data_IF_944231790673
#
_entry.id   IF_944231790673
#
_cell.length_a   1.000
_cell.length_b   1.000
_cell.length_c   1.000
_cell.angle_alpha   90.00
_cell.angle_beta   90.00
_cell.angle_gamma   90.00
#
_symmetry.space_group_name_H-M   'P 1'
#
loop_
_entity.id
_entity.type
_entity.pdbx_description
1 polymer ?
#
# COMPACT_ATOMS: atom_id res chain seq x y z
N UNK A 1 -10.31 25.05 -17.86
CA UNK A 1 -9.83 24.06 -19.26
C UNK A 1 -11.00 24.68 -20.74
N UNK A 2 -11.24 25.21 -21.42
CA UNK A 2 -12.16 24.98 -22.60
C UNK A 2 -11.77 23.59 -23.06
N UNK A 3 -13.22 22.86 -23.14
CA UNK A 3 -13.67 21.90 -23.47
C UNK A 3 -13.33 21.85 -24.95
N UNK A 4 -12.86 20.60 -25.85
CA UNK A 4 -13.12 20.19 -27.36
C UNK A 4 -14.40 21.25 -28.10
N UNK A 5 -15.44 20.73 -27.55
CA UNK A 5 -16.85 20.99 -27.64
C UNK A 5 -16.76 22.24 -27.66
N UNK A 6 -16.30 23.12 -26.91
CA UNK A 6 -16.42 24.49 -26.90
C UNK A 6 -15.63 25.71 -27.69
N UNK A 7 -14.32 24.76 -27.89
CA UNK A 7 -13.28 25.37 -29.19
C UNK A 7 -14.52 25.18 -30.29
N UNK A 8 -15.24 24.15 -30.42
CA UNK A 8 -15.96 23.65 -31.89
C UNK A 8 -17.21 24.35 -32.35
N UNK A 9 -18.08 24.57 -30.69
CA UNK A 9 -19.01 25.83 -31.11
C UNK A 9 -18.40 27.37 -31.29
N UNK A 10 -17.64 27.83 -30.82
CA UNK A 10 -16.19 29.04 -30.52
C UNK A 10 -16.30 28.94 -32.57
N UNK A 11 -15.61 28.59 -33.06
CA UNK A 11 -14.83 28.20 -34.26
C UNK A 11 -16.03 27.77 -35.19
N UNK A 12 -17.34 27.43 -35.11
CA UNK A 12 -18.17 27.21 -36.00
C UNK A 12 -19.22 28.32 -36.17
N UNK A 13 -19.40 29.27 -35.07
CA UNK A 13 -19.90 30.45 -34.69
C UNK A 13 -19.06 31.65 -35.52
N UNK A 14 -17.41 31.79 -35.28
CA UNK A 14 -17.28 32.54 -36.03
C UNK A 14 -17.03 32.64 -37.27
N UNK A 15 -16.83 31.07 -37.62
CA UNK A 15 -16.55 30.83 -39.15
C UNK A 15 -17.61 30.78 -40.21
N UNK A 16 -19.19 30.63 -39.36
CA UNK A 16 -20.49 31.31 -39.67
C UNK A 16 -20.33 32.79 -39.95
N UNK A 17 -20.52 33.44 -38.70
CA UNK A 17 -20.59 35.04 -38.76
C UNK A 17 -19.66 35.32 -40.09
N UNK A 18 -18.12 35.08 -40.20
CA UNK A 18 -17.58 35.44 -41.54
C UNK A 18 -18.25 34.67 -42.78
N UNK A 19 -18.53 33.54 -42.91
CA UNK A 19 -19.11 33.63 -44.47
C UNK A 19 -20.75 34.15 -44.53
N UNK A 20 -21.34 33.87 -43.53
CA UNK A 20 -22.81 35.28 -43.53
C UNK A 20 -22.40 36.61 -44.07
N UNK A 21 -21.48 37.21 -43.04
CA UNK A 21 -20.96 38.45 -42.89
C UNK A 21 -20.28 38.80 -44.88
N UNK A 22 -19.71 37.91 -45.30
CA UNK A 22 -19.59 38.09 -46.65
C UNK A 22 -19.59 37.50 -47.34
N UNK A 23 -20.79 36.73 -47.77
CA UNK A 23 -21.52 35.74 -49.25
C UNK A 23 -22.76 36.38 -48.86
N UNK A 24 -23.64 36.47 -48.09
CA UNK A 24 -24.88 36.33 -47.69
C UNK A 24 -25.59 37.62 -47.64
N UNK A 25 -24.95 38.71 -47.00
CA UNK A 25 -25.05 39.99 -46.30
C UNK A 25 -26.84 40.09 -46.28
N UNK A 26 -27.06 39.24 -45.36
CA UNK A 26 -28.40 39.57 -44.59
C UNK A 26 -28.46 39.77 -43.17
N UNK A 27 -28.91 41.30 -43.47
CA UNK A 27 -28.60 41.83 -41.50
C UNK A 27 -29.39 41.31 -40.76
N UNK A 28 -30.28 40.67 -40.51
CA UNK A 28 -30.98 39.87 -39.31
C UNK A 28 -30.25 38.36 -39.53
N UNK A 29 -30.09 37.59 -39.99
CA UNK A 29 -28.74 36.71 -40.02
C UNK A 29 -27.35 36.75 -39.31
N UNK A 30 -27.11 38.37 -40.26
CA UNK A 30 -25.94 38.82 -38.98
C UNK A 30 -25.77 39.50 -37.61
N UNK A 31 -26.93 40.19 -37.47
CA UNK A 31 -27.59 40.12 -36.59
C UNK A 31 -27.70 38.91 -35.22
N UNK A 32 -28.68 38.35 -35.75
CA UNK A 32 -28.46 37.01 -34.52
C UNK A 32 -27.33 35.99 -34.66
N UNK A 33 -26.49 35.92 -35.55
CA UNK A 33 -24.74 35.55 -35.39
C UNK A 33 -24.44 36.25 -34.54
N UNK A 34 -24.18 37.49 -34.71
CA UNK A 34 -23.19 37.89 -33.78
C UNK A 34 -23.58 38.57 -32.18
N UNK A 35 -24.90 38.49 -32.04
CA UNK A 35 -25.67 38.00 -30.55
C UNK A 35 -25.27 36.55 -30.32
N UNK A 36 -25.01 35.10 -30.88
CA UNK A 36 -24.78 33.92 -30.56
C UNK A 36 -23.96 33.94 -30.11
N UNK A 37 -22.72 34.51 -31.28
CA UNK A 37 -21.09 34.35 -30.58
C UNK A 37 -20.70 35.30 -29.18
N UNK A 38 -21.50 36.37 -29.17
CA UNK A 38 -21.13 37.04 -28.20
C UNK A 38 -21.64 36.36 -26.95
N UNK A 39 -23.24 35.81 -26.59
CA UNK A 39 -23.37 34.95 -25.58
C UNK A 39 -22.49 34.10 -25.35
N UNK A 40 -22.05 33.19 -26.52
CA UNK A 40 -21.32 31.97 -25.99
C UNK A 40 -19.50 32.40 -25.72
N UNK A 41 -19.25 33.22 -26.27
CA UNK A 41 -18.17 34.00 -25.83
C UNK A 41 -18.09 34.64 -24.33
N UNK A 42 -18.80 35.39 -24.05
CA UNK A 42 -19.30 35.78 -22.82
C UNK A 42 -19.55 34.87 -21.82
N UNK A 43 -20.25 33.86 -22.13
CA UNK A 43 -20.55 32.80 -21.26
C UNK A 43 -20.04 32.09 -20.87
N UNK A 44 -18.48 31.36 -21.83
CA UNK A 44 -17.46 30.76 -21.60
C UNK A 44 -16.37 31.67 -20.76
N UNK A 45 -16.63 32.95 -20.67
CA UNK A 45 -15.60 33.83 -19.93
C UNK A 45 -16.09 33.85 -18.01
N UNK A 46 -17.56 34.06 -18.52
CA UNK A 46 -18.08 33.46 -17.24
C UNK A 46 -17.90 32.64 -16.42
N UNK A 47 -18.47 31.65 -16.98
CA UNK A 47 -18.11 30.17 -16.45
C UNK A 47 -16.46 29.61 -16.41
N UNK A 48 -15.96 29.97 -17.05
CA UNK A 48 -13.92 30.10 -16.71
C UNK A 48 -13.89 30.68 -15.51
N UNK A 49 -14.76 31.92 -15.03
CA UNK A 49 -14.47 32.50 -13.87
C UNK A 49 -14.93 31.83 -12.74
N UNK A 50 -16.04 31.47 -12.70
CA UNK A 50 -16.47 31.05 -11.77
C UNK A 50 -15.96 29.49 -11.37
N UNK A 51 -15.63 28.68 -12.47
CA UNK A 51 -15.08 27.38 -12.15
C UNK A 51 -13.92 27.97 -11.67
N UNK A 52 -13.02 29.32 -11.96
CA UNK A 52 -11.84 29.81 -11.52
C UNK A 52 -11.75 30.24 -9.86
N UNK A 53 -12.76 30.09 -9.57
CA UNK A 53 -13.55 30.57 -7.58
C UNK A 53 -13.75 29.15 -7.04
N UNK A 54 -13.91 28.27 -7.76
CA UNK A 54 -13.69 26.63 -6.54
C UNK A 54 -12.36 26.60 -6.39
N UNK A 55 -11.80 25.98 -5.39
CA UNK A 55 -11.03 25.62 -4.81
C UNK A 55 -10.92 23.94 -3.95
N UNK A 56 -9.97 23.22 -4.20
CA UNK A 56 -10.04 22.05 -3.52
C UNK A 56 -10.95 22.01 -2.25
N UNK A 57 -10.53 22.67 -1.08
CA UNK A 57 -10.74 23.18 0.20
C UNK A 57 -12.29 23.08 0.12
N UNK A 58 -13.35 23.54 -0.90
CA UNK A 58 -14.71 23.48 -0.69
C UNK A 58 -15.67 22.41 -1.09
N UNK A 59 -14.88 20.94 -1.10
CA UNK A 59 -14.82 19.39 -1.49
C UNK A 59 -14.66 18.89 -0.57
N UNK A 60 -15.85 18.21 0.31
CA UNK A 60 -15.18 17.29 1.15
C UNK A 60 -15.24 16.03 0.63
N UNK A 61 -14.16 15.05 0.80
CA UNK A 61 -14.12 13.83 0.17
C UNK A 61 -13.59 13.09 1.68
N UNK A 62 -14.27 12.00 1.79
CA UNK A 62 -13.75 10.99 3.26
C UNK A 62 -13.66 9.53 2.34
N UNK A 63 -13.38 8.75 2.88
CA UNK A 63 -12.67 7.32 2.84
C UNK A 63 -13.73 6.66 3.97
N UNK A 64 -14.28 5.41 3.78
CA UNK A 64 -15.04 5.01 4.37
C UNK A 64 -13.86 4.42 5.59
N UNK A 65 -12.78 3.93 5.08
CA UNK A 65 -11.67 3.45 6.35
C UNK A 65 -10.62 4.46 6.09
N UNK A 66 -10.26 4.91 6.91
CA UNK A 66 -8.34 5.55 7.71
C UNK A 66 -7.59 4.52 6.98
N UNK A 67 -7.75 3.75 7.55
CA UNK A 67 -6.31 2.32 7.30
C UNK A 67 -7.19 0.92 7.15
N UNK A 68 -6.76 0.27 6.61
CA UNK A 68 -7.11 -1.23 6.52
C UNK A 68 -5.96 -2.35 6.43
N UNK A 69 -5.81 -3.21 7.36
CA UNK A 69 -5.08 -4.33 6.88
C UNK A 69 -5.71 -5.40 6.11
N UNK A 70 -4.93 -5.44 4.99
CA UNK A 70 -5.53 -6.41 3.90
C UNK A 70 -4.16 -8.19 3.36
N UNK A 71 -4.66 -8.94 3.50
CA UNK A 71 -3.82 -9.92 3.43
C UNK A 71 -3.45 -9.82 1.63
N UNK A 72 -1.83 -10.09 1.54
CA UNK A 72 -1.58 -10.47 -0.12
C UNK A 72 -2.99 -11.09 -1.03
N UNK A 73 -3.28 -10.36 -1.62
CA UNK A 73 -4.08 -11.00 -2.99
C UNK A 73 -5.49 -11.15 -2.02
N UNK A 74 -6.06 -10.67 -1.27
CA UNK A 74 -7.04 -10.16 -0.73
C UNK A 74 -7.88 -9.22 -1.01
N UNK A 75 -8.83 -9.44 -1.66
CA UNK A 75 -10.17 -8.01 -1.57
C UNK A 75 -10.70 -7.46 -0.89
N UNK A 76 -10.67 -5.93 -0.40
CA UNK A 76 -11.23 -5.24 0.21
C UNK A 76 -12.10 -4.17 -0.48
N UNK A 77 -13.01 -3.60 0.08
CA UNK A 77 -14.25 -2.80 -0.11
C UNK A 77 -13.37 -1.14 -0.05
N UNK A 78 -13.17 -1.09 -1.12
CA UNK A 78 -13.05 0.86 -1.19
C UNK A 78 -14.24 1.69 -1.69
N UNK A 79 -14.99 2.63 -0.30
CA UNK A 79 -16.18 3.65 -0.54
C UNK A 79 -15.79 4.63 0.14
N UNK A 80 -15.33 5.85 -1.66
CA UNK A 80 -15.37 7.25 -1.47
C UNK A 80 -16.33 8.16 -1.24
N UNK A 81 -17.12 9.10 -0.02
CA UNK A 81 -18.06 9.68 -0.41
C UNK A 81 -17.34 11.24 -0.20
N UNK A 82 -17.88 12.35 -1.47
CA UNK A 82 -17.66 13.37 -1.82
C UNK A 82 -19.13 14.29 -1.63
N UNK A 83 -18.70 15.45 -0.89
CA UNK A 83 -19.93 16.34 -0.79
C UNK A 83 -19.16 17.83 -1.20
N UNK A 84 -20.09 18.19 -2.48
CA UNK A 84 -19.68 19.52 -2.82
C UNK A 84 -21.18 20.29 -3.01
N UNK A 85 -20.98 21.36 -3.81
CA UNK A 85 -22.24 22.63 -4.16
C UNK A 85 -21.74 22.98 -5.27
N UNK A 86 -22.41 22.28 -6.24
CA UNK A 86 -22.28 22.50 -8.11
C UNK A 86 -23.67 22.38 -8.56
N UNK A 87 -23.25 23.25 -9.42
CA UNK A 87 -24.51 23.13 -10.91
C UNK A 87 -23.85 22.97 -12.29
N UNK A 88 -24.12 21.66 -12.89
CA UNK A 88 -23.81 21.11 -14.16
C UNK A 88 -23.19 20.03 -13.62
N UNK A 89 -21.87 19.47 -14.59
CA UNK A 89 -21.39 17.59 -14.56
C UNK A 89 -20.29 17.81 -13.88
N UNK A 90 -20.17 17.00 -13.26
CA UNK A 90 -19.03 16.47 -12.19
C UNK A 90 -18.51 14.90 -12.55
N UNK A 91 -17.58 15.06 -12.65
CA UNK A 91 -16.93 13.56 -12.83
C UNK A 91 -15.42 13.45 -11.86
N UNK A 92 -15.66 12.36 -11.21
CA UNK A 92 -14.94 11.88 -10.11
C UNK A 92 -14.42 10.39 -10.34
N UNK A 93 -13.12 10.84 -10.19
CA UNK A 93 -11.85 9.56 -10.71
C UNK A 93 -11.33 9.01 -9.48
N UNK A 94 -11.67 8.16 -9.10
CA UNK A 94 -10.47 7.72 -7.80
C UNK A 94 -8.74 7.44 -8.66
N UNK A 95 -7.86 7.87 -7.32
CA UNK A 95 -6.88 8.02 -8.09
C UNK A 95 -6.04 6.13 -7.51
N UNK A 96 -6.23 5.32 -7.62
CA UNK A 96 -5.75 3.85 -7.46
C UNK A 96 -4.00 3.83 -7.73
N UNK A 97 -3.55 3.56 -6.33
CA UNK A 97 -1.88 3.78 -6.00
C UNK A 97 -1.30 2.76 -6.72
N UNK A 98 -0.22 2.54 -7.46
CA UNK A 98 0.61 1.44 -7.85
C UNK A 98 0.39 0.07 -6.11
N UNK A 99 0.18 -0.81 -7.27
CA UNK A 99 0.18 -2.03 -6.01
C UNK A 99 -1.18 -2.20 -5.64
N UNK A 100 -2.18 -1.82 -6.23
CA UNK A 100 -3.43 -1.99 -5.94
C UNK A 100 -3.97 -2.28 -7.68
N UNK A 101 -4.62 -3.34 -7.33
CA UNK A 101 -5.54 -3.72 -8.96
C UNK A 101 -7.42 -3.60 -8.25
N UNK A 102 -7.85 -3.35 -9.28
CA UNK A 102 -9.30 -3.12 -8.87
C UNK A 102 -9.75 -4.52 -9.92
N UNK A 103 -10.54 -5.13 -8.58
CA UNK A 103 -11.31 -6.46 -8.71
C UNK A 103 -12.81 -6.60 -10.09
N UNK A 104 -13.46 -5.64 -8.94
CA UNK A 104 -15.00 -5.52 -9.44
C UNK A 104 -15.78 -4.06 -9.73
N UNK A 105 -16.37 -3.22 -9.95
CA UNK A 105 -16.41 -2.08 -10.02
C UNK A 105 -15.83 -1.10 -11.18
N UNK A 106 -16.24 0.27 -10.80
CA UNK A 106 -15.44 1.22 -11.50
C UNK A 106 -14.86 2.47 -10.45
N UNK A 107 -13.86 3.03 -10.75
CA UNK A 107 -13.34 4.07 -10.21
C UNK A 107 -13.81 5.49 -10.31
N UNK A 108 -14.22 5.23 -11.54
CA UNK A 108 -15.03 6.74 -11.87
C UNK A 108 -16.90 6.50 -12.25
N UNK A 109 -17.26 8.06 -11.79
CA UNK A 109 -18.44 8.18 -11.96
C UNK A 109 -18.39 9.59 -12.55
N UNK A 110 -19.69 9.98 -13.77
CA UNK A 110 -19.89 11.51 -13.71
C UNK A 110 -21.58 11.60 -14.04
N UNK A 111 -22.09 12.36 -13.16
CA UNK A 111 -23.03 12.75 -12.93
C UNK A 111 -23.30 14.15 -12.98
N UNK A 112 -24.39 14.59 -13.11
CA UNK A 112 -25.00 16.11 -13.45
C UNK A 112 -25.41 16.05 -12.04
N UNK A 113 -25.05 17.42 -11.44
CA UNK A 113 -25.59 17.68 -10.29
C UNK A 113 -26.18 19.26 -10.08
N UNK A 114 -27.25 19.29 -9.42
CA UNK A 114 -27.82 20.64 -9.52
C UNK A 114 -28.02 20.95 -7.01
N UNK A 115 -26.97 21.68 -6.86
CA UNK A 115 -26.53 22.34 -5.55
C UNK A 115 -25.97 21.35 -4.79
N UNK A 116 -26.15 21.26 -3.92
CA UNK A 116 -25.50 20.44 -2.42
C UNK A 116 -25.98 18.91 -2.79
N UNK A 117 -24.82 18.28 -3.22
CA UNK A 117 -25.10 16.95 -3.14
C UNK A 117 -23.77 16.23 -2.58
N UNK A 118 -24.38 14.54 -2.23
CA UNK A 118 -23.43 13.92 -1.76
C UNK A 118 -23.28 12.78 -2.76
N UNK A 119 -22.04 12.57 -3.29
CA UNK A 119 -21.72 11.91 -4.58
C UNK A 119 -20.89 10.27 -3.64
N UNK A 120 -21.48 9.12 -3.81
CA UNK A 120 -20.29 7.81 -3.44
C UNK A 120 -20.10 7.04 -4.69
N UNK A 121 -18.76 6.79 -4.18
CA UNK A 121 -18.41 5.83 -5.32
C UNK A 121 -17.48 4.55 -4.25
N UNK A 122 -18.31 3.14 -5.05
CA UNK A 122 -17.71 1.81 -4.48
C UNK A 122 -17.01 1.26 -5.55
N UNK A 123 -16.29 0.34 -5.15
CA UNK A 123 -15.40 -0.68 -5.81
C UNK A 123 -14.69 -1.62 -5.02
N UNK A 124 -14.61 -2.63 -5.62
CA UNK A 124 -13.66 -3.77 -4.45
C UNK A 124 -11.97 -3.98 -5.09
N UNK A 125 -10.95 -4.02 -4.40
CA UNK A 125 -9.81 -3.71 -4.90
C UNK A 125 -8.92 -4.92 -3.76
N UNK A 126 -7.95 -5.13 -4.52
CA UNK A 126 -7.29 -6.14 -4.31
C UNK A 126 -5.52 -5.60 -3.88
N UNK A 127 -4.76 -6.00 -2.91
CA UNK A 127 -3.16 -5.57 -2.80
C UNK A 127 -2.40 -6.66 -4.38
N UNK A 128 -1.87 -6.45 -5.00
CA UNK A 128 -1.29 -7.30 -5.64
C UNK A 128 0.43 -6.89 -5.49
N UNK A 129 0.96 -5.70 -5.25
CA UNK A 129 2.31 -5.52 -4.60
C UNK A 129 2.84 -6.38 -3.54
N UNK A 130 4.02 -6.33 -3.57
CA UNK A 130 5.18 -6.99 -2.24
C UNK A 130 5.01 -5.86 -1.67
N UNK A 131 4.77 -4.27 -1.50
CA UNK A 131 4.84 -3.47 -0.70
C UNK A 131 3.94 -3.68 0.64
N UNK A 132 4.44 -3.37 1.83
CA UNK A 132 4.21 -3.34 3.31
C UNK A 132 3.00 -2.24 3.74
N UNK A 133 3.14 -1.06 3.05
CA UNK A 133 1.64 -0.14 2.64
C UNK A 133 1.80 0.42 1.67
N UNK A 134 0.57 0.80 1.30
CA UNK A 134 -0.43 1.54 -0.03
C UNK A 134 -1.09 2.35 0.96
N UNK A 135 -0.67 4.03 0.24
CA UNK A 135 -1.42 4.92 0.46
C UNK A 135 -2.29 5.25 -0.63
N UNK A 136 -3.82 5.54 -0.64
CA UNK A 136 -4.48 6.36 -1.24
C UNK A 136 -4.19 7.94 -1.15
N UNK A 137 -4.05 8.44 -2.08
CA UNK A 137 -3.48 9.85 -1.79
C UNK A 137 -5.45 10.75 -2.02
N UNK A 138 -6.03 10.36 -2.87
CA UNK A 138 -7.03 11.24 -3.21
C UNK A 138 -7.55 11.16 -4.19
N UNK A 139 -8.43 11.85 -4.75
CA UNK A 139 -9.65 11.93 -6.19
C UNK A 139 -9.34 12.86 -6.42
N UNK A 140 -9.44 12.22 -8.02
CA UNK A 140 -9.13 13.46 -9.40
C UNK A 140 -10.74 13.90 -9.57
N UNK A 141 -11.35 15.42 -9.13
CA UNK A 141 -12.29 15.82 -9.53
C UNK A 141 -12.51 17.01 -10.85
N UNK A 142 -13.15 16.51 -12.10
CA UNK A 142 -13.58 17.55 -12.94
C UNK A 142 -14.97 18.25 -13.12
N UNK A 143 -14.85 19.16 -12.40
CA UNK A 143 -16.32 19.88 -12.56
C UNK A 143 -16.21 20.83 -13.88
N UNK A 144 -17.36 20.74 -14.61
CA UNK A 144 -18.06 20.98 -15.95
C UNK A 144 -19.09 21.75 -15.62
N UNK A 145 -19.12 22.92 -16.60
CA UNK A 145 -20.42 24.18 -16.23
C UNK A 145 -21.05 23.55 -16.77
N UNK A 146 -22.43 23.83 -16.33
CA UNK A 146 -23.88 23.30 -16.91
C UNK A 146 -23.80 22.76 -18.53
N UNK A 147 -23.46 23.66 -19.63
CA UNK A 147 -23.44 23.25 -20.84
C UNK A 147 -22.46 22.54 -21.49
N UNK A 148 -21.26 22.37 -20.65
CA UNK A 148 -20.14 21.33 -20.59
C UNK A 148 -18.95 22.03 -21.59
N UNK A 149 -19.50 23.21 -22.01
CA UNK A 149 -17.65 24.00 -22.61
C UNK A 149 -16.79 24.30 -21.72
N UNK A 150 -16.75 24.12 -20.30
CA UNK A 150 -15.32 24.82 -19.48
C UNK A 150 -15.62 23.71 -18.52
N UNK A 151 -14.19 22.87 -18.48
CA UNK A 151 -13.83 21.82 -17.41
C UNK A 151 -12.70 22.56 -16.34
N UNK A 152 -12.98 22.04 -15.28
CA UNK A 152 -11.69 22.47 -14.08
C UNK A 152 -11.54 21.04 -13.04
N UNK A 153 -10.06 20.16 -13.26
CA UNK A 153 -9.88 19.74 -12.93
C UNK A 153 -9.47 20.24 -11.61
N UNK A 154 -9.37 19.29 -10.59
CA UNK A 154 -9.00 19.55 -8.92
C UNK A 154 -8.52 18.37 -8.49
N UNK A 155 -7.42 18.36 -7.65
CA UNK A 155 -7.42 17.29 -6.89
C UNK A 155 -7.65 17.72 -5.24
N UNK A 156 -8.49 16.61 -5.05
CA UNK A 156 -9.08 16.91 -3.65
C UNK A 156 -8.55 15.57 -2.99
N UNK A 157 -7.93 15.83 -1.80
CA UNK A 157 -7.35 14.91 -0.67
C UNK A 157 -8.39 14.22 0.14
N UNK A 158 -8.26 12.38 0.22
CA UNK A 158 -8.82 11.55 0.70
C UNK A 158 -8.37 10.52 1.39
N UNK A 159 -7.01 10.71 2.38
CA UNK A 159 -6.10 9.52 2.05
C UNK A 159 -6.68 8.28 3.02
N UNK A 160 -6.03 7.04 2.38
CA UNK A 160 -6.18 6.15 3.29
C UNK A 160 -5.39 5.28 3.05
N UNK A 161 -4.91 4.54 3.88
CA UNK A 161 -3.92 3.45 3.94
C UNK A 161 -4.48 2.17 4.17
N UNK A 162 -3.65 1.32 2.78
CA UNK A 162 -3.71 -0.10 3.12
C UNK A 162 -2.66 -0.95 3.70
N UNK A 163 -2.29 -1.75 4.80
CA UNK A 163 -1.08 -2.48 5.39
C UNK A 163 -1.67 -3.83 5.24
N UNK A 164 0.24 -4.40 4.50
CA UNK A 164 -0.02 -5.75 4.50
C UNK A 164 0.68 -6.08 5.31
N UNK A 165 -0.21 -6.52 6.29
CA UNK A 165 1.23 -8.05 7.16
C UNK A 165 1.47 -8.69 6.53
N UNK A 166 2.34 -9.14 7.27
CA UNK A 166 3.54 -10.77 7.14
C UNK A 166 2.06 -11.70 7.24
N UNK A 167 2.00 -12.73 6.25
CA UNK A 167 1.97 -14.23 6.43
C UNK A 167 3.02 -14.60 7.38
N UNK A 168 2.88 -14.64 8.40
CA UNK A 168 3.39 -15.30 9.52
C UNK A 168 3.22 -17.09 8.83
N UNK A 169 4.28 -17.06 7.96
CA UNK A 169 4.37 -18.72 7.55
C UNK A 169 4.12 -19.32 8.56
N UNK A 170 3.10 -20.36 9.46
CA UNK A 170 3.07 -21.38 10.20
C UNK A 170 4.22 -22.10 10.25
N UNK A 171 5.80 -22.15 10.30
CA UNK A 171 6.68 -23.17 10.59
C UNK A 171 5.88 -23.57 11.99
N UNK A 172 4.43 -24.34 12.50
CA UNK A 172 4.01 -24.87 13.13
C UNK A 172 4.50 -26.07 12.40
N UNK A 173 5.80 -26.26 12.23
CA UNK A 173 6.66 -27.41 12.52
C UNK A 173 7.28 -27.59 13.67
N UNK A 174 6.87 -27.83 14.30
CA UNK A 174 8.12 -28.49 15.23
C UNK A 174 9.79 -28.61 15.39
N UNK A 175 10.10 -27.57 16.23
CA UNK A 175 11.30 -27.84 16.21
C UNK A 175 10.93 -27.23 18.19
N UNK A 176 10.87 -28.08 18.56
CA UNK A 176 11.00 -27.91 20.17
C UNK A 176 12.50 -27.44 20.28
N UNK A 177 12.62 -26.27 20.36
CA UNK A 177 13.69 -25.71 21.17
C UNK A 177 13.18 -26.09 22.70
N UNK A 178 13.99 -27.05 23.06
CA UNK A 178 13.73 -27.47 24.67
C UNK A 178 14.52 -26.42 25.12
N UNK A 179 13.96 -25.32 25.46
CA UNK A 179 14.79 -24.51 26.18
C UNK A 179 15.12 -25.00 27.47
N UNK A 180 16.44 -25.64 27.59
CA UNK A 180 17.47 -26.15 28.39
C UNK A 180 17.31 -24.78 29.40
N UNK A 181 16.49 -24.87 30.36
CA UNK A 181 16.70 -23.80 31.67
C UNK A 181 17.85 -24.02 31.91
N UNK A 182 19.11 -23.68 31.60
CA UNK A 182 20.27 -23.09 31.92
C UNK A 182 20.28 -21.97 33.34
N UNK A 183 19.87 -22.49 34.45
CA UNK A 183 20.03 -21.99 35.67
C UNK A 183 21.41 -22.03 35.63
N UNK A 184 21.72 -20.86 36.17
CA UNK A 184 23.54 -20.69 35.95
C UNK A 184 23.75 -20.78 36.74
N UNK A 185 24.91 -21.73 37.27
CA UNK A 185 25.07 -22.57 38.57
C UNK A 185 26.10 -21.22 39.07
N UNK A 186 26.21 -20.58 39.78
CA UNK A 186 26.48 -19.94 40.78
C UNK A 186 28.05 -20.63 40.52
N UNK A 187 29.68 -19.93 40.01
CA UNK A 187 30.51 -20.44 39.54
C UNK A 187 31.09 -19.77 38.83
N UNK A 188 32.31 -18.93 38.70
CA UNK A 188 32.83 -18.30 38.19
C UNK A 188 33.49 -19.51 36.54
N UNK A 189 33.25 -18.93 35.68
CA UNK A 189 33.97 -19.13 34.67
C UNK A 189 34.83 -17.97 33.63
N UNK A 190 35.98 -18.42 33.97
CA UNK A 190 36.83 -17.80 32.74
C UNK A 190 37.19 -18.46 32.28
N UNK A 191 36.97 -19.13 31.14
CA UNK A 191 38.04 -19.36 29.80
C UNK A 191 37.18 -19.34 28.78
N UNK A 192 37.60 -18.28 27.44
CA UNK A 192 36.82 -17.58 26.15
C UNK A 192 37.99 -18.10 25.46
N UNK A 193 38.59 -19.47 25.72
CA UNK A 193 39.55 -19.70 24.18
C UNK A 193 39.29 -21.17 23.78
N UNK A 194 38.67 -21.70 22.74
CA UNK A 194 39.07 -22.55 21.93
C UNK A 194 39.34 -23.99 22.22
N UNK A 195 37.96 -24.58 23.11
CA UNK A 195 37.56 -26.40 22.91
C UNK A 195 36.73 -26.63 22.38
N UNK A 196 37.66 -27.91 21.49
CA UNK A 196 36.51 -28.73 20.96
C UNK A 196 35.27 -29.20 21.78
N UNK A 197 33.97 -28.96 21.26
CA UNK A 197 32.97 -29.40 22.01
C UNK A 197 32.69 -30.65 22.35
N UNK A 198 33.10 -30.64 23.76
CA UNK A 198 32.88 -32.05 24.30
C UNK A 198 31.99 -32.13 25.20
N UNK A 199 30.80 -33.06 24.72
CA UNK A 199 30.10 -33.22 25.46
C UNK A 199 30.13 -34.60 26.83
N UNK A 200 30.13 -34.41 28.12
CA UNK A 200 30.03 -35.18 28.78
C UNK A 200 29.11 -36.27 28.37
N UNK A 201 29.43 -37.79 28.59
CA UNK A 201 28.40 -38.47 28.08
C UNK A 201 28.69 -39.72 29.45
N UNK A 202 29.78 -39.88 30.21
CA UNK A 202 30.01 -40.81 31.06
C UNK A 202 30.75 -41.24 31.56
N UNK A 203 31.20 -42.16 32.59
CA UNK A 203 32.45 -42.78 33.08
C UNK A 203 32.79 -44.32 32.66
N UNK A 204 34.29 -44.51 32.34
CA UNK A 204 34.97 -46.10 31.90
C UNK A 204 36.05 -45.96 33.01
N UNK A 205 36.33 -47.42 32.83
CA UNK A 205 37.85 -47.84 33.70
C UNK A 205 38.67 -47.04 33.46
N UNK A 206 39.81 -46.85 33.89
CA UNK A 206 41.16 -46.09 33.68
C UNK A 206 41.64 -47.14 32.67
N UNK A 207 42.26 -46.59 31.88
CA UNK A 207 43.03 -47.93 30.89
C UNK A 207 43.99 -46.81 30.33
N UNK A 208 45.34 -47.86 30.18
CA UNK A 208 47.00 -46.99 29.88
C UNK A 208 46.86 -46.16 28.80
N UNK A 209 47.17 -45.09 28.73
CA UNK A 209 47.11 -44.16 28.45
C UNK A 209 46.11 -42.85 28.37
N UNK A 210 45.34 -43.12 29.71
CA UNK A 210 44.32 -42.31 30.26
C UNK A 210 45.29 -41.14 30.95
N UNK A 211 44.98 -39.59 31.13
CA UNK A 211 45.62 -38.99 31.97
C UNK A 211 44.86 -38.71 33.42
N UNK A 212 45.78 -38.59 34.46
CA UNK A 212 45.70 -39.03 35.66
C UNK A 212 44.07 -37.59 36.08
N UNK A 213 44.38 -36.61 35.11
CA UNK A 213 43.67 -34.78 35.22
C UNK A 213 42.25 -35.50 34.85
N UNK A 214 42.11 -36.60 34.58
CA UNK A 214 40.48 -37.08 33.47
C UNK A 214 39.86 -38.14 34.24
N UNK A 215 40.52 -38.49 35.63
CA UNK A 215 40.13 -39.37 37.21
C UNK A 215 39.03 -38.73 37.40
N UNK A 216 37.72 -39.23 37.72
CA UNK A 216 36.45 -38.91 38.49
C UNK A 216 36.88 -39.14 40.13
N UNK A 217 37.60 -39.14 40.90
CA UNK A 217 37.60 -38.98 41.77
C UNK A 217 36.63 -39.43 42.74
N UNK A 218 35.72 -38.43 42.59
CA UNK A 218 34.41 -38.35 43.47
C UNK A 218 33.81 -39.90 43.07
N UNK A 219 33.89 -40.44 42.55
CA UNK A 219 33.50 -41.28 41.69
C UNK A 219 34.00 -42.54 41.96
N UNK A 220 35.25 -42.71 42.05
CA UNK A 220 36.27 -43.78 42.46
C UNK A 220 36.54 -43.95 43.85
N UNK A 221 36.46 -42.86 44.48
CA UNK A 221 36.51 -43.11 46.21
C UNK A 221 35.17 -43.62 46.71
N UNK A 222 33.45 -43.65 45.55
CA UNK A 222 32.66 -44.07 46.05
C UNK A 222 32.29 -45.57 46.01
N UNK A 223 33.15 -45.89 44.89
CA UNK A 223 33.74 -47.68 44.80
C UNK A 223 34.40 -47.92 46.05
N UNK A 224 34.14 -48.60 47.30
CA UNK A 224 34.23 -49.14 48.46
C UNK A 224 35.18 -50.68 48.40
N UNK A 225 34.83 -51.69 46.76
CA UNK A 225 35.15 -53.05 47.01
C UNK A 225 35.92 -52.90 45.66
N UNK A 226 36.35 -51.94 44.62
CA UNK A 226 37.44 -52.39 43.89
C UNK A 226 38.20 -51.35 43.93
N UNK A 227 39.61 -51.80 43.59
CA UNK A 227 40.67 -50.67 42.90
C UNK A 227 40.48 -50.19 41.76
N UNK A 228 39.51 -49.82 41.21
CA UNK A 228 39.10 -49.62 39.88
C UNK A 228 39.21 -47.93 39.80
N UNK A 229 40.22 -47.34 38.39
CA UNK A 229 40.38 -45.93 39.01
C UNK A 229 39.00 -45.61 37.46
N UNK A 230 38.25 -44.93 37.65
CA UNK A 230 36.98 -44.23 36.53
C UNK A 230 36.88 -43.05 36.27
N UNK A 231 37.24 -42.97 34.72
CA UNK A 231 37.94 -41.83 33.69
C UNK A 231 36.72 -41.21 33.55
N UNK A 232 36.32 -40.07 33.33
CA UNK A 232 35.60 -39.23 32.66
C UNK A 232 35.40 -39.19 31.03
N UNK A 233 34.86 -39.75 30.31
CA UNK A 233 34.59 -39.96 29.12
C UNK A 233 33.22 -38.81 28.32
N UNK A 234 34.12 -38.52 27.24
CA UNK A 234 33.36 -37.31 26.67
C UNK A 234 33.52 -37.51 24.69
N UNK A 235 32.05 -37.06 24.33
CA UNK A 235 32.13 -37.46 23.02
C UNK A 235 32.03 -35.91 22.47
N UNK A 236 32.96 -36.00 20.68
CA UNK A 236 32.61 -34.71 20.03
C UNK A 236 32.06 -34.40 19.33
N UNK A 237 31.07 -33.13 19.59
CA UNK A 237 29.71 -33.26 18.53
C UNK A 237 30.47 -32.61 17.29
N UNK A 238 30.48 -33.45 16.15
CA UNK A 238 30.75 -33.15 15.03
C UNK A 238 30.00 -32.18 14.58
N UNK A 239 30.66 -31.16 13.84
CA UNK A 239 30.39 -29.73 13.32
C UNK A 239 29.97 -30.78 11.80
N UNK A 240 28.59 -30.56 11.22
CA UNK A 240 28.17 -30.94 9.79
C UNK A 240 27.96 -29.55 8.99
N UNK A 241 28.49 -29.06 8.20
CA UNK A 241 28.81 -27.76 7.23
C UNK A 241 27.96 -28.16 6.43
N UNK A 242 26.31 -27.36 6.30
CA UNK A 242 25.35 -27.22 5.29
C UNK A 242 25.60 -26.05 4.30
N UNK A 243 25.73 -26.56 2.97
CA UNK A 243 25.90 -25.41 2.14
C UNK A 243 24.54 -25.71 1.20
N UNK A 244 23.37 -24.35 1.42
CA UNK A 244 22.61 -24.02 0.77
C UNK A 244 22.52 -23.45 -0.49
N UNK A 245 22.52 -24.16 -1.47
CA UNK A 245 22.64 -23.98 -3.32
C UNK A 245 21.27 -23.49 -3.34
N UNK A 246 21.06 -22.40 -4.07
CA UNK A 246 19.92 -21.60 -4.41
C UNK A 246 19.68 -21.40 -6.10
N UNK A 247 18.87 -22.30 -6.61
CA UNK A 247 18.75 -22.11 -8.25
C UNK A 247 17.95 -21.03 -8.56
#
# INVERSE_FOLDING_TARGET
>A
MITPEAKAVLVELTLSLLLFSTFLYNPMMLLALTFLTSFFSLYVVVASRRLASVTPESIRATRGLRSVEVLRGSGFEVRLSLELEWYGTVEVRDLVPSGIRVVSGSTSIRVRVSGRTALSLSYEAAVWSGYRAVEFEGAKVVLYDPLGLVGRSLFVPAPMEVLVPFERTRHAGFWTTSMVRLTPGSGTVLNTAIGDEHSFVGVRPFAEGDKVRDVHWRRTAALTDEDALLVKRYDRLGRGNVVAVVD
#
